data_IF_939271171856
#
_entry.id   IF_939271171856
#
_cell.length_a   1.000
_cell.length_b   1.000
_cell.length_c   1.000
_cell.angle_alpha   90.00
_cell.angle_beta   90.00
_cell.angle_gamma   90.00
#
_symmetry.space_group_name_H-M   'P 1'
#
loop_
_entity.id
_entity.type
_entity.pdbx_description
1 polymer ?
#
# COMPACT_ATOMS: atom_id res chain seq x y z
N UNK A 1 9.87 16.27 17.20
CA UNK A 1 8.81 15.54 16.91
C UNK A 1 8.86 13.88 16.53
N UNK A 2 7.79 12.98 17.18
CA UNK A 2 8.00 12.11 17.10
C UNK A 2 7.76 10.84 16.22
N UNK A 3 8.88 10.60 15.49
CA UNK A 3 8.47 9.81 14.35
C UNK A 3 7.57 8.85 14.52
N UNK A 4 6.53 8.61 13.42
CA UNK A 4 5.09 7.74 13.72
C UNK A 4 5.77 6.10 13.28
N UNK A 5 5.96 5.20 13.79
CA UNK A 5 6.53 4.05 13.57
C UNK A 5 5.42 3.02 12.86
N UNK A 6 5.82 2.48 11.87
CA UNK A 6 5.09 0.64 11.78
C UNK A 6 5.69 -0.29 12.13
N UNK A 7 6.00 -0.82 13.64
CA UNK A 7 6.73 -1.47 13.70
C UNK A 7 7.98 -1.71 13.59
N UNK A 8 8.17 -0.47 14.22
CA UNK A 8 9.65 0.22 14.86
C UNK A 8 10.51 0.91 13.52
N UNK A 9 10.41 0.87 12.32
CA UNK A 9 10.78 1.63 11.25
C UNK A 9 10.59 2.65 10.96
N UNK A 10 11.30 4.35 11.03
CA UNK A 10 10.78 5.32 10.97
C UNK A 10 10.15 6.02 9.70
N UNK A 11 8.99 6.11 9.88
CA UNK A 11 8.05 6.49 8.09
C UNK A 11 9.59 7.43 7.45
N UNK A 12 10.49 8.38 8.02
CA UNK A 12 11.44 9.17 7.06
C UNK A 12 12.77 8.09 6.80
N UNK A 13 13.11 6.99 7.42
CA UNK A 13 14.09 5.79 6.80
C UNK A 13 13.52 4.97 5.70
N UNK A 14 11.81 4.97 5.93
CA UNK A 14 10.90 3.99 5.21
C UNK A 14 10.99 4.85 3.87
N UNK A 15 10.52 5.93 3.65
CA UNK A 15 10.44 6.89 2.23
C UNK A 15 11.62 6.74 1.73
N UNK A 16 12.59 7.58 2.91
CA UNK A 16 14.35 7.37 1.93
C UNK A 16 14.60 5.95 1.22
N UNK A 17 13.96 5.18 1.66
CA UNK A 17 14.22 3.37 1.27
C UNK A 17 13.69 3.32 -0.33
N UNK A 18 12.73 3.68 -0.39
CA UNK A 18 11.62 3.48 -1.12
C UNK A 18 12.26 4.08 -2.30
N UNK A 19 12.64 5.76 -1.94
CA UNK A 19 13.15 6.80 -3.30
C UNK A 19 13.87 5.79 -3.95
N UNK A 20 15.22 5.14 -2.99
CA UNK A 20 16.43 4.40 -3.64
C UNK A 20 16.04 3.26 -4.24
N UNK A 21 15.04 2.31 -4.21
CA UNK A 21 14.37 2.04 -5.30
C UNK A 21 13.61 1.83 -6.25
N UNK A 22 12.80 3.31 -6.01
CA UNK A 22 12.22 3.53 -7.50
C UNK A 22 13.69 4.39 -8.48
N UNK A 23 13.91 5.39 -7.90
CA UNK A 23 15.45 5.85 -8.63
C UNK A 23 16.32 4.61 -9.41
N UNK A 24 16.62 2.95 -8.90
CA UNK A 24 17.03 2.22 -9.71
C UNK A 24 16.27 1.39 -10.53
N UNK A 25 14.85 1.34 -10.01
CA UNK A 25 14.01 0.52 -10.97
C UNK A 25 13.30 1.12 -11.99
N UNK A 26 13.42 3.42 -11.90
CA UNK A 26 13.23 3.89 -13.40
C UNK A 26 14.14 3.82 -14.41
N UNK A 27 15.47 3.34 -14.37
CA UNK A 27 16.24 3.01 -15.15
C UNK A 27 16.14 1.64 -16.30
N UNK A 28 14.75 0.71 -15.89
CA UNK A 28 14.90 -0.31 -16.67
C UNK A 28 13.02 -0.47 -16.95
N UNK A 29 12.38 0.61 -16.16
CA UNK A 29 10.98 0.22 -16.55
C UNK A 29 10.26 1.61 -15.66
N UNK A 30 9.14 1.53 -15.53
CA UNK A 30 8.32 1.93 -14.54
C UNK A 30 7.62 1.71 -12.90
N UNK A 31 7.08 1.97 -12.37
CA UNK A 31 7.15 1.75 -10.95
C UNK A 31 5.52 2.33 -10.43
N UNK A 32 4.98 0.83 -9.86
CA UNK A 32 3.90 0.99 -9.22
C UNK A 32 4.01 1.02 -7.56
N UNK A 33 3.48 1.84 -6.76
CA UNK A 33 3.22 1.71 -5.75
C UNK A 33 2.13 1.86 -5.34
N UNK A 34 2.21 0.08 -4.24
CA UNK A 34 0.78 -0.23 -3.82
C UNK A 34 0.72 0.21 -2.15
N UNK A 35 -0.53 0.21 -2.13
CA UNK A 35 -0.87 0.11 -0.61
C UNK A 35 -1.84 -0.78 0.01
N UNK A 36 -1.59 -1.85 0.74
CA UNK A 36 -2.36 -3.15 0.83
C UNK A 36 -3.17 -3.00 1.83
N UNK A 37 -4.32 -3.59 1.68
CA UNK A 37 -5.90 -3.82 2.40
C UNK A 37 -5.21 -5.17 3.62
N UNK A 38 -5.26 -4.25 5.18
CA UNK A 38 -5.35 -5.20 6.10
C UNK A 38 -6.35 -4.55 7.06
N UNK A 39 -7.41 -5.85 7.44
CA UNK A 39 -8.27 -5.21 8.93
C UNK A 39 -7.49 -4.85 9.90
N UNK A 40 -7.91 -4.66 10.77
CA UNK A 40 -7.72 -4.61 12.03
C UNK A 40 -7.25 -3.61 12.72
N UNK A 41 -7.13 -3.44 13.84
CA UNK A 41 -5.86 -2.24 14.44
C UNK A 41 -4.76 -3.04 15.73
N UNK A 42 -4.45 -4.01 14.67
CA UNK A 42 -3.36 -5.10 15.50
C UNK A 42 -2.17 -4.32 15.44
N UNK A 43 -1.49 -4.11 16.90
CA UNK A 43 -0.74 -3.63 17.43
C UNK A 43 0.63 -3.75 15.75
N UNK A 44 0.73 -4.99 14.97
CA UNK A 44 1.56 -5.17 14.07
C UNK A 44 1.15 -4.47 13.16
N UNK A 45 -0.27 -3.81 12.71
CA UNK A 45 -0.51 -3.16 11.32
C UNK A 45 -0.74 -1.62 11.66
N UNK A 46 -0.40 -1.04 13.26
CA UNK A 46 -0.37 -0.01 13.35
C UNK A 46 -1.98 1.18 13.36
N UNK A 47 -1.83 2.26 14.08
CA UNK A 47 -2.97 2.88 14.67
C UNK A 47 -3.45 3.58 12.98
N UNK A 48 -4.58 3.95 12.92
CA UNK A 48 -4.91 4.66 11.72
C UNK A 48 -4.78 5.62 11.64
N UNK A 49 -4.42 6.52 12.46
CA UNK A 49 -3.40 7.91 12.20
C UNK A 49 -1.90 7.84 11.73
N UNK A 50 -1.45 6.53 12.36
CA UNK A 50 -0.13 6.32 11.46
C UNK A 50 -0.05 5.90 10.01
N UNK A 51 -1.06 4.79 9.78
CA UNK A 51 -1.47 4.19 8.48
C UNK A 51 -2.16 5.51 7.60
N UNK A 52 -2.59 6.29 7.78
CA UNK A 52 -3.18 7.48 6.96
C UNK A 52 -1.79 8.52 6.92
N UNK A 53 -0.72 8.74 7.75
CA UNK A 53 0.25 9.40 7.36
C UNK A 53 1.46 8.28 6.48
N UNK A 54 1.22 7.48 6.60
CA UNK A 54 2.40 6.41 5.76
C UNK A 54 1.78 6.51 4.35
N UNK A 55 0.20 5.99 4.08
CA UNK A 55 -0.63 6.23 2.78
C UNK A 55 -0.21 7.20 2.17
N UNK A 56 -0.76 8.47 2.97
CA UNK A 56 -0.14 10.20 2.51
C UNK A 56 1.39 10.18 2.04
N UNK A 57 2.13 9.39 2.95
CA UNK A 57 3.63 9.68 2.32
C UNK A 57 4.16 8.82 1.06
N UNK A 58 3.62 7.87 0.88
CA UNK A 58 3.66 6.75 -0.19
C UNK A 58 2.86 7.63 -1.63
N UNK A 59 1.58 8.07 -1.56
CA UNK A 59 1.37 8.56 -2.75
C UNK A 59 1.56 10.03 -3.30
N UNK A 60 2.87 10.69 -1.93
CA UNK A 60 3.56 11.73 -2.09
C UNK A 60 4.64 11.21 -3.05
N UNK A 61 5.20 10.30 -2.59
CA UNK A 61 6.23 9.75 -3.32
C UNK A 61 6.24 8.95 -4.72
N UNK A 62 4.99 8.37 -4.99
CA UNK A 62 4.40 8.25 -6.29
C UNK A 62 4.38 9.04 -7.27
N UNK A 63 3.61 10.10 -6.89
CA UNK A 63 3.35 11.74 -7.70
C UNK A 63 4.39 12.28 -7.78
N UNK A 64 5.42 12.29 -6.87
CA UNK A 64 6.88 13.03 -7.08
C UNK A 64 7.78 12.04 -7.86
N UNK A 65 7.50 10.92 -7.86
CA UNK A 65 8.43 10.43 -9.03
C UNK A 65 7.31 9.88 -10.95
N UNK A 66 6.67 10.60 -10.89
CA UNK A 66 5.91 9.75 -11.89
C UNK A 66 5.46 8.15 -11.72
N UNK A 67 4.98 8.00 -10.63
CA UNK A 67 4.75 6.60 -10.55
C UNK A 67 3.42 6.40 -10.35
N UNK A 68 2.82 5.00 -10.67
CA UNK A 68 1.31 5.06 -10.42
C UNK A 68 1.33 4.58 -8.88
N UNK A 69 0.09 4.93 -8.25
CA UNK A 69 -0.56 3.99 -7.27
C UNK A 69 -1.70 3.91 -7.18
N UNK A 70 -1.38 2.49 -6.56
CA UNK A 70 -3.12 1.43 -6.23
C UNK A 70 -2.91 1.37 -4.50
N UNK A 71 -4.75 1.83 -4.35
CA UNK A 71 -4.74 1.56 -3.17
C UNK A 71 -5.97 0.62 -2.73
N UNK A 72 -4.98 -0.74 -2.66
CA UNK A 72 -6.06 -1.73 -2.09
C UNK A 72 -6.71 -2.25 -0.94
N UNK A 73 -6.57 -1.23 0.30
CA UNK A 73 -7.27 -0.98 0.84
C UNK A 73 -8.60 -0.12 0.37
N UNK A 74 -8.55 0.51 -0.53
CA UNK A 74 -9.63 1.68 -0.98
C UNK A 74 -10.57 0.38 -1.99
N UNK A 75 -9.52 -0.32 -2.77
CA UNK A 75 -10.19 -1.14 -3.80
C UNK A 75 -11.18 -2.09 -3.01
N UNK A 76 -10.63 -2.91 -2.11
CA UNK A 76 -11.66 -3.95 -1.52
C UNK A 76 -12.26 -3.44 -0.27
N UNK A 77 -12.68 -2.21 -0.08
CA UNK A 77 -13.68 -1.43 0.75
C UNK A 77 -13.65 -1.28 2.20
N UNK A 78 -11.91 -0.86 2.28
CA UNK A 78 -11.31 -0.28 3.64
C UNK A 78 -11.27 -1.44 4.84
N UNK A 79 -10.60 -1.19 5.69
CA UNK A 79 -10.17 -2.26 6.60
C UNK A 79 -11.12 -2.91 6.80
N UNK A 80 -12.22 -3.02 7.38
CA UNK A 80 -13.20 -4.12 7.52
C UNK A 80 -14.28 -4.47 6.17
N UNK A 81 -13.97 -3.72 5.07
CA UNK A 81 -14.90 -3.96 3.84
C UNK A 81 -14.08 -5.25 3.40
N UNK A 82 -12.92 -5.64 3.57
CA UNK A 82 -12.45 -6.87 2.89
C UNK A 82 -12.17 -7.98 3.07
N UNK A 83 -12.70 -7.70 4.42
CA UNK A 83 -13.31 -9.01 5.45
C UNK A 83 -15.04 -9.39 5.49
N UNK A 84 -15.45 -8.42 5.66
CA UNK A 84 -16.89 -8.10 5.20
C UNK A 84 -17.65 -8.81 4.14
N UNK A 85 -16.67 -8.95 3.07
CA UNK A 85 -16.86 -9.29 1.57
C UNK A 85 -16.30 -10.81 1.51
N UNK A 86 -15.73 -11.40 2.38
CA UNK A 86 -14.95 -12.77 2.13
C UNK A 86 -13.79 -12.80 1.33
N UNK A 87 -12.97 -11.45 1.21
CA UNK A 87 -11.79 -11.34 0.54
C UNK A 87 -10.78 -11.40 1.14
N UNK A 88 -10.42 -11.14 2.68
CA UNK A 88 -9.80 -11.51 3.73
C UNK A 88 -10.40 -12.20 4.84
N UNK A 89 -9.78 -13.35 4.86
CA UNK A 89 -10.54 -14.54 5.73
C UNK A 89 -10.34 -14.26 7.19
N UNK A 90 -8.81 -14.17 7.26
CA UNK A 90 -8.09 -13.72 8.34
C UNK A 90 -7.51 -12.26 9.22
N UNK A 91 -8.38 -11.25 7.83
CA UNK A 91 -8.07 -9.67 7.92
C UNK A 91 -6.74 -9.78 7.56
N UNK A 92 -5.82 -10.25 6.90
CA UNK A 92 -4.47 -10.01 6.11
C UNK A 92 -4.59 -10.88 4.91
N UNK A 93 -5.07 -11.59 4.80
CA UNK A 93 -4.65 -12.35 3.49
C UNK A 93 -5.66 -12.06 2.45
N UNK A 94 -5.33 -12.01 1.11
CA UNK A 94 -6.91 -12.26 0.03
C UNK A 94 -6.59 -13.68 -0.35
N UNK A 95 -7.77 -13.64 -0.14
CA UNK A 95 -8.75 -15.29 -1.08
C UNK A 95 -8.59 -15.07 -2.17
N UNK A 96 -8.59 -16.27 -3.07
CA UNK A 96 -8.29 -16.10 -4.77
C UNK A 96 -9.18 -14.70 -4.95
N UNK A 97 -10.80 -14.86 -4.94
CA UNK A 97 -11.53 -13.69 -5.28
C UNK A 97 -10.52 -11.96 -5.32
N UNK A 98 -10.20 -11.73 -4.17
CA UNK A 98 -9.31 -10.82 -3.43
C UNK A 98 -8.23 -10.49 -4.14
N UNK A 99 -7.24 -11.45 -4.66
CA UNK A 99 -6.79 -11.13 -5.27
C UNK A 99 -6.93 -10.87 -6.62
N UNK A 100 -7.35 -11.62 -7.08
CA UNK A 100 -7.90 -11.65 -8.88
C UNK A 100 -8.43 -10.24 -9.30
N UNK A 101 -9.74 -9.67 -7.88
CA UNK A 101 -9.56 -8.29 -8.18
C UNK A 101 -8.72 -6.90 -7.83
N UNK A 102 -7.73 -7.35 -6.92
CA UNK A 102 -6.18 -6.71 -7.02
C UNK A 102 -5.11 -6.50 -8.66
N UNK A 103 -5.23 -8.01 -8.86
CA UNK A 103 -4.75 -8.44 -9.89
C UNK A 103 -5.25 -7.75 -11.88
N UNK A 104 -6.58 -7.06 -11.41
CA UNK A 104 -7.14 -6.67 -12.72
C UNK A 104 -7.25 -5.07 -12.51
N UNK A 105 -7.04 -4.51 -11.27
CA UNK A 105 -6.48 -3.24 -11.43
C UNK A 105 -5.38 -2.76 -11.54
N UNK A 106 -4.44 -3.73 -11.49
CA UNK A 106 -3.44 -3.65 -11.81
C UNK A 106 -2.62 -3.84 -13.23
N UNK A 107 -3.82 -4.42 -14.07
CA UNK A 107 -3.81 -4.82 -15.66
C UNK A 107 -3.85 -3.14 -16.47
N UNK A 108 -4.21 -2.49 -15.98
CA UNK A 108 -4.72 -1.08 -15.99
C UNK A 108 -3.33 -0.55 -16.81
N UNK A 109 -2.67 -0.33 -15.99
CA UNK A 109 -0.68 0.09 -16.11
C UNK A 109 -0.25 -0.65 -17.05
N UNK A 110 -0.07 -2.16 -17.46
CA UNK A 110 0.23 -2.76 -18.20
C UNK A 110 -0.13 -2.86 -19.87
N UNK A 111 -1.20 -1.81 -19.90
CA UNK A 111 -2.23 -1.76 -21.07
C UNK A 111 -1.92 -0.31 -21.84
N UNK A 112 -0.76 0.49 -21.24
CA UNK A 112 -0.70 1.64 -21.48
C UNK A 112 0.83 1.84 -22.34
#
# INVERSE_FOLDING_TARGET
>A
MNERHLNGVPLTSAITSYQAIITRAKVTGDCILEWPSIEGPSPSYGADATRAQWKSALVTLASSNGCAFQDDEALLGGRAGAVSNGLTADGVHETGPGYDIEAQALQRYTVQ
#
